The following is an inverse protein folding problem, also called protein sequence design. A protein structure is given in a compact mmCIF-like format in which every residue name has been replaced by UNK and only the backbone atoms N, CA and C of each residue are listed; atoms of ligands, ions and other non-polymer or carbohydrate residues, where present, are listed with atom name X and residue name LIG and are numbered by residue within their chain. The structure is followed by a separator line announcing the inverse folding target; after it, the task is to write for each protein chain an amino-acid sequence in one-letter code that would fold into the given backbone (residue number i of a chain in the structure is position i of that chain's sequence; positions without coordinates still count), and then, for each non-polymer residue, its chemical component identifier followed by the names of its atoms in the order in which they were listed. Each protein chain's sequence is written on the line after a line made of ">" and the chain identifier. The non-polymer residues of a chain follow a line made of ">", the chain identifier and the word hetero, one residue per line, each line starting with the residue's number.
data_IF_088482635754
#
_entry.id   IF_088482635754
#
_cell.length_a   1.000
_cell.length_b   1.000
_cell.length_c   1.000
_cell.angle_alpha   90.00
_cell.angle_beta   90.00
_cell.angle_gamma   90.00
#
_symmetry.space_group_name_H-M   'P 1'
#
loop_
_entity.id
_entity.type
_entity.pdbx_description
1 polymer ?
#
# COMPACT_ATOMS: atom_id res chain seq x y z
N UNK A 1 9.71 -0.02 -0.98
CA UNK A 1 8.30 -0.05 -0.68
C UNK A 1 8.19 1.98 -0.24
N UNK A 2 7.32 2.55 -0.11
CA UNK A 2 7.01 4.18 -0.13
C UNK A 2 7.38 4.61 1.31
N UNK A 3 8.16 5.39 1.50
CA UNK A 3 8.53 5.82 2.98
C UNK A 3 7.85 6.42 3.70
N UNK A 4 6.12 6.37 3.36
CA UNK A 4 4.97 6.43 4.32
C UNK A 4 4.20 5.55 4.77
N UNK A 5 4.75 4.11 4.20
CA UNK A 5 4.38 3.00 4.28
C UNK A 5 4.55 2.80 6.14
N UNK A 6 3.55 1.93 6.91
CA UNK A 6 2.41 1.32 6.63
C UNK A 6 1.46 2.73 6.66
N UNK A 7 1.49 3.59 7.02
CA UNK A 7 0.59 4.92 7.05
C UNK A 7 -1.34 4.93 5.94
N UNK A 8 -1.98 4.49 6.86
CA UNK A 8 -3.78 4.96 6.29
C UNK A 8 -4.02 6.21 6.74
N UNK A 9 -3.92 6.83 6.02
CA UNK A 9 -4.80 8.50 6.15
C UNK A 9 -6.20 8.01 5.88
N UNK A 10 -7.14 9.35 6.88
CA UNK A 10 -8.50 8.76 6.57
C UNK A 10 -9.07 8.42 5.18
N UNK A 11 -8.22 9.89 4.49
CA UNK A 11 -9.16 10.03 3.09
C UNK A 11 -8.87 8.99 2.07
N UNK A 12 -7.47 8.37 2.26
CA UNK A 12 -7.24 7.05 1.15
C UNK A 12 -7.32 5.52 2.36
N UNK A 13 -8.62 5.78 3.10
CA UNK A 13 -8.42 4.50 3.59
C UNK A 13 -9.36 3.32 3.06
N UNK A 14 -10.05 3.55 2.28
CA UNK A 14 -10.46 2.85 1.52
C UNK A 14 -9.42 1.84 0.15
N UNK A 15 -8.73 2.83 -0.77
CA UNK A 15 -7.76 1.71 -1.43
C UNK A 15 -6.48 1.21 -0.53
N UNK A 16 -6.35 2.00 0.40
CA UNK A 16 -5.35 1.06 2.00
C UNK A 16 -5.68 -0.41 2.10
N UNK A 17 -7.34 0.05 2.37
CA UNK A 17 -7.67 -1.22 2.95
C UNK A 17 -7.92 -2.51 2.32
N UNK A 18 -8.12 -2.16 0.78
CA UNK A 18 -8.36 -2.92 -0.30
C UNK A 18 -6.44 -3.71 -0.32
N UNK A 19 -5.49 -2.66 -0.27
CA UNK A 19 -4.33 -3.38 -0.81
C UNK A 19 -4.01 -4.11 0.33
N UNK A 20 -4.08 -4.40 1.87
CA UNK A 20 -3.87 -4.39 3.04
C UNK A 20 -4.57 -6.00 2.95
N UNK A 21 -5.56 -5.91 2.79
CA UNK A 21 -6.91 -7.44 2.82
C UNK A 21 -6.28 -7.61 1.48
N UNK A 22 -6.22 -8.21 0.69
CA UNK A 22 -5.05 -8.89 -0.76
C UNK A 22 -4.22 -9.01 -0.17
N UNK A 23 -3.02 -8.05 0.20
CA UNK A 23 -1.47 -8.72 0.58
C UNK A 23 -1.95 -9.46 1.55
N UNK A 24 -2.88 -9.31 2.92
CA UNK A 24 -2.63 -10.57 3.87
C UNK A 24 -2.94 -11.68 3.63
N UNK A 25 -4.07 -11.38 2.65
CA UNK A 25 -4.35 -12.63 2.14
C UNK A 25 -3.55 -14.02 0.69
N UNK A 26 -2.74 -13.06 0.46
CA UNK A 26 -1.51 -13.63 -0.38
C UNK A 26 -0.16 -13.88 0.05
N UNK A 27 0.15 -13.03 0.95
CA UNK A 27 1.66 -13.31 1.87
C UNK A 27 2.04 -14.46 3.04
N UNK A 28 1.38 -15.08 2.58
CA UNK A 28 1.55 -16.62 3.46
C UNK A 28 2.04 -17.52 2.96
N UNK A 29 2.89 -18.06 3.33
CA UNK A 29 3.23 -17.95 5.32
C UNK A 29 4.16 -16.36 5.24
N UNK A 30 3.60 -15.70 6.30
CA UNK A 30 4.65 -14.57 6.42
C UNK A 30 6.11 -14.28 6.87
N UNK A 31 7.09 -13.84 6.47
CA UNK A 31 8.39 -13.67 6.75
C UNK A 31 9.40 -14.28 5.43
N UNK A 32 7.94 -15.02 4.42
CA UNK A 32 9.21 -15.09 3.37
C UNK A 32 8.95 -14.28 1.95
N UNK A 33 10.19 -13.63 1.62
CA UNK A 33 10.52 -12.52 0.84
C UNK A 33 9.79 -12.89 -0.52
N UNK A 34 9.94 -13.97 -0.95
CA UNK A 34 9.54 -14.69 -2.53
C UNK A 34 7.87 -14.40 -2.03
N UNK A 35 7.29 -14.97 -1.56
CA UNK A 35 6.01 -14.73 -0.90
C UNK A 35 5.67 -13.47 -0.99
N UNK A 36 6.24 -12.49 -0.11
CA UNK A 36 5.76 -10.72 0.13
C UNK A 36 5.97 -10.69 -1.60
N UNK A 37 7.24 -10.62 -2.19
CA UNK A 37 7.18 -10.15 -3.79
C UNK A 37 6.56 -10.59 -4.69
N UNK A 38 6.12 -11.62 -4.99
CA UNK A 38 4.69 -12.23 -5.43
C UNK A 38 3.38 -11.82 -5.06
N UNK A 39 3.23 -11.89 -3.68
CA UNK A 39 1.66 -10.61 -3.16
C UNK A 39 1.88 -9.58 -3.60
N UNK A 40 2.96 -8.71 -3.60
CA UNK A 40 2.68 -7.32 -3.93
C UNK A 40 2.28 -7.22 -5.93
N UNK A 41 3.14 -8.35 -6.52
CA UNK A 41 2.56 -8.40 -8.05
C UNK A 41 1.75 -9.13 -7.87
N UNK A 42 0.75 -9.56 -7.33
CA UNK A 42 -0.87 -9.84 -7.43
C UNK A 42 -1.70 -8.91 -7.07
N UNK A 43 -1.03 -8.18 -6.07
CA UNK A 43 -2.31 -7.31 -5.72
C UNK A 43 -1.45 -5.47 -5.99
N UNK A 44 -0.85 -5.38 -7.35
CA UNK A 44 -0.50 -3.94 -7.65
C UNK A 44 -1.36 -3.18 -8.24
N UNK A 45 -2.33 -3.72 -8.53
CA UNK A 45 -3.44 -2.59 -9.13
C UNK A 45 -4.14 -1.72 -7.45
N UNK A 46 -4.00 -2.76 -6.65
CA UNK A 46 -4.81 -2.01 -5.21
C UNK A 46 -3.84 -1.22 -4.15
N UNK A 47 -2.51 -2.03 -4.34
CA UNK A 47 -1.35 -0.99 -4.51
C UNK A 47 -0.87 0.65 -4.93
N UNK A 48 -1.51 0.47 -6.46
CA UNK A 48 -1.27 1.70 -7.19
C UNK A 48 -2.66 2.81 -7.06
N UNK A 49 -3.60 2.42 -6.61
CA UNK A 49 -4.48 3.20 -6.09
C UNK A 49 -3.84 3.81 -4.56
N UNK A 50 -3.85 3.31 -3.51
CA UNK A 50 -3.43 3.16 -2.52
C UNK A 50 -2.02 4.38 -2.82
N UNK A 51 -0.97 4.08 -3.76
CA UNK A 51 0.26 4.79 -3.24
C UNK A 51 -0.25 6.25 -4.21
N UNK A 52 -1.28 6.44 -5.10
CA UNK A 52 -1.76 7.49 -5.80
C UNK A 52 -2.30 8.39 -4.94
N UNK A 53 -3.22 7.64 -4.17
CA UNK A 53 -3.95 8.81 -2.97
C UNK A 53 -3.02 9.05 -2.24
N UNK A 54 -2.07 8.08 -1.78
CA UNK A 54 -0.98 8.42 -0.40
C UNK A 54 -0.21 9.46 -0.83
N UNK A 55 0.44 9.80 -2.49
CA UNK A 55 1.25 10.73 -3.16
C UNK A 55 0.45 12.14 -3.19
N UNK A 56 -0.42 12.07 -3.24
CA UNK A 56 -1.27 13.34 -2.89
C UNK A 56 -1.39 14.20 -1.92
N UNK A 57 -1.20 13.37 -0.84
CA UNK A 57 -1.07 13.52 0.53
C UNK A 57 -0.16 14.36 1.61
N UNK A 58 1.12 12.75 1.07
CA UNK A 58 2.26 12.66 2.00
C UNK A 58 3.59 12.79 0.90
N UNK A 59 3.60 12.76 -0.34
CA UNK A 59 4.19 12.98 -1.28
C UNK A 59 5.83 14.18 -0.89
N UNK A 60 6.48 14.41 -1.60
CA UNK A 60 7.21 15.92 -1.34
C UNK A 60 6.21 17.35 -1.93
N UNK A 61 5.41 16.46 -2.93
CA UNK A 61 4.37 17.53 -3.08
C UNK A 61 3.42 17.99 -2.47
N UNK A 62 3.54 17.39 -1.19
CA UNK A 62 2.21 17.98 -0.10
C UNK A 62 2.28 19.08 0.03
N UNK A 63 1.36 19.80 0.14
CA UNK A 63 1.22 20.99 0.50
C UNK A 63 1.66 21.24 2.07
N UNK A 64 2.54 21.38 2.48
CA UNK A 64 2.90 21.82 4.20
C UNK A 64 1.92 23.00 4.79
N UNK A 65 1.06 21.80 5.27
CA UNK A 65 0.32 22.67 6.18
C UNK A 65 1.00 23.43 7.69
#
# INVERSE_FOLDING_TARGET
>A
MPSYFPLKLRKCADPADDFFACFEGKAMPNGDPEVARRALAQCQETLRAYKDCMQSFVGPSAPQA
#
